data_IF_628251344121
#
_entry.id   IF_628251344121
#
_cell.length_a   1.000
_cell.length_b   1.000
_cell.length_c   1.000
_cell.angle_alpha   90.00
_cell.angle_beta   90.00
_cell.angle_gamma   90.00
#
_symmetry.space_group_name_H-M   'P 1'
#
loop_
_entity.id
_entity.type
_entity.pdbx_description
1 polymer ?
#
# COMPACT_ATOMS: atom_id res chain seq x y z
N UNK A 1 83.28 -5.68 0.70
CA UNK A 1 82.75 -4.50 -0.22
C UNK A 1 83.23 -4.55 -1.48
N UNK A 2 82.07 -4.91 -2.22
CA UNK A 2 81.99 -5.57 -3.93
C UNK A 2 82.55 -4.21 -4.62
N UNK A 3 82.73 -4.81 -5.87
CA UNK A 3 83.00 -3.68 -6.27
C UNK A 3 82.16 -3.72 -7.67
N UNK A 4 81.37 -2.37 -7.11
CA UNK A 4 80.22 -2.15 -7.97
C UNK A 4 80.40 -2.01 -9.56
N UNK A 5 81.76 -1.50 -10.29
CA UNK A 5 82.01 -0.27 -11.16
C UNK A 5 82.42 -0.94 -11.91
N UNK A 6 82.43 -2.48 -12.06
CA UNK A 6 83.16 -2.78 -13.12
C UNK A 6 82.16 -2.73 -14.54
N UNK A 7 81.00 -2.74 -14.92
CA UNK A 7 80.10 -3.01 -15.82
C UNK A 7 79.71 -1.60 -17.09
N UNK A 8 80.49 -0.73 -16.61
CA UNK A 8 79.89 0.54 -17.76
C UNK A 8 80.74 0.37 -19.37
N UNK A 9 79.95 0.10 -20.40
CA UNK A 9 80.04 0.03 -21.81
C UNK A 9 80.70 1.81 -22.27
N UNK A 10 81.48 1.69 -22.59
CA UNK A 10 82.06 3.47 -23.13
C UNK A 10 81.80 3.49 -24.56
N UNK A 11 80.79 4.45 -24.94
CA UNK A 11 80.47 4.80 -26.29
C UNK A 11 81.25 6.16 -26.54
N UNK A 12 82.47 6.11 -27.57
CA UNK A 12 82.73 7.07 -28.30
C UNK A 12 81.75 7.85 -29.14
N UNK A 13 81.59 9.24 -29.25
CA UNK A 13 80.90 9.70 -30.73
C UNK A 13 81.55 10.62 -30.84
N UNK A 14 81.86 10.48 -32.21
CA UNK A 14 82.56 11.70 -32.64
C UNK A 14 81.82 12.61 -33.34
N UNK A 15 81.74 14.02 -33.02
CA UNK A 15 81.24 15.25 -33.11
C UNK A 15 81.71 15.70 -33.83
N UNK A 16 81.88 15.72 -35.69
CA UNK A 16 82.21 16.49 -36.70
C UNK A 16 82.32 18.06 -36.43
N UNK A 17 84.03 18.39 -36.14
CA UNK A 17 84.13 19.83 -35.99
C UNK A 17 85.89 19.83 -36.39
N UNK A 18 86.40 21.38 -36.37
CA UNK A 18 87.89 21.50 -36.03
C UNK A 18 88.03 22.56 -34.97
N UNK A 19 88.24 21.94 -33.71
CA UNK A 19 89.29 20.50 -33.77
C UNK A 19 88.21 19.43 -33.35
N UNK A 20 88.45 18.19 -33.59
CA UNK A 20 87.68 16.95 -33.01
C UNK A 20 87.02 17.42 -31.72
N UNK A 21 85.78 17.19 -31.53
CA UNK A 21 85.26 17.01 -30.39
C UNK A 21 84.53 15.40 -29.91
N UNK A 22 85.24 14.95 -29.10
CA UNK A 22 84.71 12.88 -28.74
C UNK A 22 83.81 13.77 -27.71
N UNK A 23 82.94 13.20 -27.64
CA UNK A 23 82.30 12.94 -26.45
C UNK A 23 82.46 11.49 -25.84
N UNK A 24 82.61 11.39 -24.68
CA UNK A 24 82.22 9.95 -23.71
C UNK A 24 81.15 9.62 -22.77
N UNK A 25 80.10 8.95 -23.38
CA UNK A 25 79.11 8.25 -22.59
C UNK A 25 79.37 7.35 -21.86
N UNK A 26 79.10 6.84 -20.36
CA UNK A 26 79.53 5.42 -19.77
C UNK A 26 77.79 5.27 -19.84
N UNK A 27 77.41 4.12 -20.54
CA UNK A 27 76.27 3.52 -20.35
C UNK A 27 76.27 2.16 -19.51
N UNK A 28 75.59 1.99 -18.71
CA UNK A 28 75.21 0.64 -17.97
C UNK A 28 75.04 -0.30 -18.59
N UNK A 29 76.09 -1.69 -18.46
CA UNK A 29 75.57 -2.48 -19.04
C UNK A 29 73.96 -3.34 -19.17
N UNK A 30 73.40 -3.89 -20.36
CA UNK A 30 71.76 -4.13 -20.30
C UNK A 30 70.72 -2.69 -20.87
N UNK A 31 71.49 -1.61 -21.22
CA UNK A 31 71.29 -0.70 -21.65
C UNK A 31 70.40 -1.21 -22.90
N UNK A 32 68.76 -0.47 -23.04
CA UNK A 32 68.47 -1.36 -24.04
C UNK A 32 68.83 -0.69 -25.62
N UNK A 33 68.91 -1.03 -27.14
CA UNK A 33 69.44 -0.43 -27.58
C UNK A 33 68.56 0.55 -27.96
N UNK A 34 67.35 0.79 -27.89
CA UNK A 34 66.60 1.83 -28.23
C UNK A 34 66.87 2.80 -27.40
N UNK A 35 67.59 2.91 -26.53
CA UNK A 35 68.26 4.24 -25.57
C UNK A 35 69.39 4.75 -26.58
N UNK A 36 70.82 3.43 -26.68
CA UNK A 36 71.18 3.06 -27.74
C UNK A 36 71.26 4.34 -29.02
N UNK A 37 69.74 3.88 -29.64
CA UNK A 37 69.79 4.46 -31.14
C UNK A 37 69.08 6.23 -30.65
N UNK A 38 68.40 6.33 -29.37
CA UNK A 38 68.13 7.64 -29.26
C UNK A 38 69.71 8.69 -29.65
N UNK A 39 70.76 8.03 -29.68
CA UNK A 39 71.74 9.00 -29.39
C UNK A 39 72.68 9.19 -30.64
N UNK A 40 72.37 8.16 -31.52
CA UNK A 40 72.69 8.44 -33.01
C UNK A 40 72.47 9.38 -33.38
N UNK A 41 71.03 9.69 -33.63
CA UNK A 41 70.65 11.15 -34.36
C UNK A 41 71.44 12.29 -33.96
N UNK A 42 72.39 12.34 -32.67
CA UNK A 42 72.79 13.44 -32.57
C UNK A 42 73.94 13.61 -32.83
N UNK A 43 74.59 12.76 -34.15
CA UNK A 43 75.72 12.86 -34.77
C UNK A 43 75.99 13.74 -36.19
N UNK A 44 74.57 14.32 -36.18
CA UNK A 44 74.84 15.42 -37.21
C UNK A 44 74.62 16.61 -36.56
N UNK A 45 74.04 16.85 -35.34
CA UNK A 45 74.23 18.06 -34.89
C UNK A 45 75.33 18.83 -34.13
N UNK A 46 75.03 19.98 -34.85
CA UNK A 46 76.12 21.41 -34.21
C UNK A 46 76.16 20.99 -32.63
N UNK A 47 77.37 21.54 -31.69
CA UNK A 47 77.29 21.69 -30.58
C UNK A 47 76.65 22.66 -29.74
N UNK A 48 75.99 23.59 -30.63
CA UNK A 48 74.93 24.58 -30.46
C UNK A 48 73.58 23.98 -30.10
N UNK A 49 73.35 22.86 -31.50
CA UNK A 49 72.16 22.49 -31.72
C UNK A 49 71.61 21.16 -30.58
N UNK A 50 72.73 20.39 -29.82
CA UNK A 50 73.32 19.47 -28.90
C UNK A 50 72.43 20.06 -27.41
N UNK A 51 73.26 21.33 -27.72
CA UNK A 51 73.00 22.11 -26.20
C UNK A 51 71.22 22.27 -26.35
N UNK A 52 70.47 22.80 -27.54
CA UNK A 52 69.43 23.19 -27.16
C UNK A 52 68.55 22.10 -27.33
N UNK A 53 68.77 20.99 -27.55
CA UNK A 53 67.77 20.04 -27.47
C UNK A 53 68.14 19.18 -25.89
N UNK A 54 69.02 19.30 -24.82
CA UNK A 54 69.29 18.92 -23.88
C UNK A 54 69.11 20.15 -23.26
N UNK A 55 68.82 21.10 -23.46
CA UNK A 55 68.22 22.28 -22.36
C UNK A 55 66.44 21.92 -22.50
N UNK A 56 66.17 21.92 -23.66
CA UNK A 56 64.68 21.45 -23.90
C UNK A 56 64.46 20.30 -23.66
N UNK A 57 64.65 19.13 -23.22
CA UNK A 57 64.74 17.77 -22.98
C UNK A 57 64.44 17.93 -21.18
N UNK A 58 65.68 18.53 -20.67
CA UNK A 58 65.30 19.00 -19.28
C UNK A 58 64.46 19.68 -18.73
N UNK A 59 63.92 20.52 -19.69
CA UNK A 59 62.52 21.58 -19.73
C UNK A 59 61.38 20.49 -19.58
N UNK A 60 61.29 19.91 -20.49
CA UNK A 60 60.14 18.76 -20.45
C UNK A 60 60.05 18.12 -19.62
N UNK A 61 61.21 17.42 -18.79
CA UNK A 61 61.22 16.84 -17.83
C UNK A 61 60.68 17.44 -16.12
N UNK A 62 61.27 18.71 -16.29
CA UNK A 62 60.57 19.31 -15.21
C UNK A 62 59.00 19.34 -15.52
N UNK A 63 58.36 19.71 -16.19
CA UNK A 63 57.19 19.90 -16.50
C UNK A 63 56.98 18.72 -16.15
N UNK A 64 56.98 17.26 -17.06
CA UNK A 64 56.13 16.36 -16.35
C UNK A 64 56.28 15.85 -15.29
N UNK A 65 57.34 16.21 -14.56
CA UNK A 65 57.45 15.70 -12.82
C UNK A 65 56.06 16.39 -12.37
N UNK A 66 56.10 18.12 -12.75
CA UNK A 66 55.17 18.79 -11.60
C UNK A 66 53.74 17.92 -12.46
N UNK A 67 53.25 17.96 -13.64
CA UNK A 67 52.11 17.30 -13.61
C UNK A 67 52.05 15.79 -12.97
N UNK A 68 52.97 15.00 -12.78
CA UNK A 68 52.60 13.95 -11.89
C UNK A 68 52.61 14.35 -10.35
N UNK A 69 53.04 15.19 -10.10
CA UNK A 69 52.54 15.56 -8.65
C UNK A 69 51.11 16.18 -8.68
N UNK A 70 50.82 17.00 -9.43
CA UNK A 70 49.41 17.06 -8.86
C UNK A 70 48.31 16.05 -9.65
N UNK A 71 49.22 15.44 -10.65
CA UNK A 71 47.89 13.49 -10.74
C UNK A 71 48.44 12.65 -9.02
N UNK A 72 49.23 13.01 -8.14
CA UNK A 72 49.25 12.17 -7.13
C UNK A 72 48.24 12.80 -6.17
N UNK A 73 48.12 14.25 -5.88
CA UNK A 73 47.09 14.89 -4.98
C UNK A 73 46.04 14.31 -5.16
N UNK A 74 45.30 14.60 -6.66
CA UNK A 74 44.27 13.78 -7.14
C UNK A 74 44.06 12.72 -6.58
N UNK A 75 44.54 11.63 -7.07
CA UNK A 75 44.59 10.38 -6.40
C UNK A 75 44.18 10.22 -5.10
N UNK A 76 45.42 10.56 -4.47
CA UNK A 76 45.20 10.75 -2.56
C UNK A 76 43.75 11.79 -2.20
N UNK A 77 43.53 12.35 -2.12
CA UNK A 77 42.31 12.91 -2.55
C UNK A 77 40.91 11.75 -2.44
N UNK A 78 40.99 11.55 -3.55
CA UNK A 78 40.51 10.51 -4.21
C UNK A 78 40.16 9.21 -3.29
N UNK A 79 41.96 8.43 -2.29
CA UNK A 79 41.92 7.65 -1.80
C UNK A 79 40.81 8.27 -0.39
N UNK A 80 41.65 8.90 -0.09
CA UNK A 80 40.60 9.76 1.43
C UNK A 80 39.18 9.68 0.92
N UNK A 81 38.52 9.97 0.17
CA UNK A 81 37.12 10.26 -0.06
C UNK A 81 36.42 8.79 -0.23
N UNK A 82 36.87 7.63 -0.72
CA UNK A 82 36.79 6.62 -0.84
C UNK A 82 37.14 5.93 0.59
N UNK A 83 38.10 6.21 1.49
CA UNK A 83 37.90 5.32 2.91
C UNK A 83 36.91 6.96 3.72
N UNK A 84 36.80 7.46 3.43
CA UNK A 84 35.64 8.38 4.62
C UNK A 84 34.30 7.58 4.14
N UNK A 85 33.98 7.18 3.08
CA UNK A 85 32.30 7.03 2.05
C UNK A 85 32.29 5.42 2.78
N UNK A 86 33.33 4.86 2.89
CA UNK A 86 33.55 3.23 2.96
C UNK A 86 33.55 3.22 4.73
N UNK A 87 33.64 4.23 5.40
CA UNK A 87 34.04 4.38 7.17
C UNK A 87 32.16 4.53 7.69
N UNK A 88 31.63 5.63 6.72
CA UNK A 88 30.35 5.82 7.15
C UNK A 88 29.60 4.83 6.57
N UNK A 89 29.71 4.04 5.61
CA UNK A 89 28.83 3.14 5.13
C UNK A 89 28.75 1.88 6.38
N UNK A 90 30.83 1.81 6.89
CA UNK A 90 30.66 0.30 8.10
C UNK A 90 29.70 1.10 9.17
N UNK A 91 29.84 2.17 9.20
CA UNK A 91 29.00 3.04 11.00
C UNK A 91 27.44 2.71 10.19
N UNK A 92 26.79 3.00 9.26
CA UNK A 92 25.07 2.59 8.45
C UNK A 92 24.99 1.26 9.17
N UNK A 93 25.94 0.19 9.05
CA UNK A 93 25.41 -1.28 9.24
C UNK A 93 24.22 -1.59 10.40
N UNK A 94 23.20 -1.90 10.05
CA UNK A 94 22.07 -2.10 10.35
C UNK A 94 22.19 -2.90 11.71
N UNK A 95 21.26 -2.77 13.07
CA UNK A 95 21.33 -3.43 13.96
C UNK A 95 20.02 -4.72 13.36
N UNK A 96 20.78 -5.51 12.53
CA UNK A 96 19.83 -6.96 12.15
C UNK A 96 19.12 -7.78 12.79
N UNK A 97 20.24 -7.56 14.49
CA UNK A 97 18.77 -8.23 15.82
C UNK A 97 17.57 -7.79 16.02
N UNK A 98 17.73 -5.96 15.79
CA UNK A 98 16.40 -5.35 16.30
C UNK A 98 14.78 -5.50 15.20
N UNK A 99 15.35 -5.75 13.74
CA UNK A 99 15.17 -6.27 12.48
C UNK A 99 14.14 -7.63 13.06
N UNK A 100 15.11 -8.88 13.57
CA UNK A 100 14.20 -9.70 13.04
C UNK A 100 13.48 -10.14 14.83
N UNK A 101 14.17 -9.40 15.71
CA UNK A 101 12.81 -9.28 17.20
C UNK A 101 11.12 -8.46 16.40
N UNK A 102 11.73 -7.76 16.01
CA UNK A 102 9.94 -6.61 15.58
C UNK A 102 9.29 -7.87 14.64
N UNK A 103 10.07 -8.17 13.54
CA UNK A 103 9.09 -9.11 12.41
C UNK A 103 8.86 -10.50 13.68
N UNK A 104 9.07 -11.04 14.45
CA UNK A 104 8.64 -11.84 15.40
C UNK A 104 7.21 -11.76 15.65
N UNK A 105 7.61 -9.94 16.83
CA UNK A 105 6.57 -9.59 17.37
C UNK A 105 5.17 -9.25 16.72
N UNK A 106 5.50 -8.90 15.66
CA UNK A 106 4.63 -8.45 14.30
C UNK A 106 3.88 -9.75 13.84
N UNK A 107 4.62 -10.99 13.99
CA UNK A 107 4.06 -12.61 13.65
C UNK A 107 3.44 -12.81 14.60
N UNK A 108 3.63 -12.72 15.76
CA UNK A 108 2.85 -13.24 17.29
C UNK A 108 1.68 -12.36 17.17
N UNK A 109 1.56 -10.71 17.08
CA UNK A 109 0.35 -10.36 16.73
C UNK A 109 -0.67 -10.47 15.74
N UNK A 110 -0.04 -11.11 14.64
CA UNK A 110 -1.16 -10.96 13.56
C UNK A 110 -1.24 -12.50 13.76
N UNK A 111 -0.82 -13.04 14.68
CA UNK A 111 -1.32 -14.52 14.74
C UNK A 111 -2.46 -14.29 15.98
N UNK A 112 -2.42 -13.86 16.87
CA UNK A 112 -3.66 -13.30 18.20
C UNK A 112 -4.59 -12.61 17.09
N UNK A 113 -4.31 -11.68 16.16
CA UNK A 113 -5.05 -10.52 15.68
C UNK A 113 -5.99 -12.11 14.90
N UNK A 114 -5.41 -12.82 13.87
CA UNK A 114 -6.46 -13.50 13.43
C UNK A 114 -7.39 -14.94 14.31
N UNK A 115 -6.55 -14.68 15.59
CA UNK A 115 -7.71 -15.78 16.42
C UNK A 115 -8.55 -14.91 16.88
N UNK A 116 -8.36 -13.66 17.10
CA UNK A 116 -9.43 -12.88 17.37
C UNK A 116 -10.76 -12.61 16.16
N UNK A 117 -10.26 -12.47 15.47
CA UNK A 117 -10.93 -12.41 13.97
C UNK A 117 -11.72 -13.59 13.79
N UNK A 118 -11.10 -14.97 13.94
CA UNK A 118 -12.17 -15.89 13.98
C UNK A 118 -13.34 -16.24 15.10
N UNK A 119 -12.81 -15.31 16.11
CA UNK A 119 -14.05 -15.36 17.15
C UNK A 119 -14.57 -14.43 17.21
N UNK A 120 -14.62 -13.43 16.58
CA UNK A 120 -15.84 -12.44 16.36
C UNK A 120 -16.63 -13.18 15.22
N UNK A 121 -15.98 -13.43 14.55
CA UNK A 121 -16.78 -14.08 13.32
C UNK A 121 -17.79 -15.18 13.69
N UNK A 122 -17.11 -16.18 14.07
CA UNK A 122 -18.12 -17.31 15.16
C UNK A 122 -19.45 -16.61 16.13
N UNK A 123 -18.81 -15.41 16.61
CA UNK A 123 -20.11 -14.73 17.50
C UNK A 123 -21.12 -13.96 16.35
N UNK A 124 -20.02 -13.37 15.51
CA UNK A 124 -21.33 -12.65 14.30
C UNK A 124 -22.53 -13.54 13.72
N UNK A 125 -22.04 -14.71 13.79
CA UNK A 125 -22.19 -15.83 12.87
C UNK A 125 -24.05 -16.22 13.96
N UNK A 126 -23.25 -16.53 14.65
CA UNK A 126 -24.41 -16.71 16.09
C UNK A 126 -25.36 -15.81 16.30
N UNK A 127 -25.06 -14.50 16.18
CA UNK A 127 -25.80 -13.40 16.15
C UNK A 127 -27.08 -12.82 15.25
N UNK A 128 -26.29 -13.49 14.14
CA UNK A 128 -27.16 -13.38 12.69
C UNK A 128 -28.24 -14.82 12.89
N UNK A 129 -27.58 -15.76 13.73
CA UNK A 129 -28.92 -16.37 13.57
C UNK A 129 -29.88 -16.63 14.52
N UNK A 130 -30.13 -15.65 15.33
CA UNK A 130 -30.76 -15.25 16.14
C UNK A 130 -31.53 -13.88 15.85
N UNK A 131 -31.08 -13.38 14.92
CA UNK A 131 -31.71 -12.32 14.46
C UNK A 131 -32.69 -13.26 13.06
N UNK A 132 -32.25 -13.93 12.51
CA UNK A 132 -32.67 -15.27 11.50
C UNK A 132 -34.42 -15.38 12.12
N UNK A 133 -34.20 -16.06 13.32
CA UNK A 133 -35.37 -16.69 14.52
C UNK A 133 -36.20 -16.03 15.00
N UNK A 134 -35.68 -14.50 15.28
CA UNK A 134 -36.61 -13.09 15.67
C UNK A 134 -37.42 -12.76 14.75
N UNK A 135 -37.11 -13.22 13.58
CA UNK A 135 -37.58 -12.17 12.16
C UNK A 135 -39.03 -13.18 12.03
N UNK A 136 -38.46 -14.51 11.98
CA UNK A 136 -39.42 -15.51 11.77
C UNK A 136 -40.75 -15.50 12.86
N UNK A 137 -40.42 -15.46 14.11
CA UNK A 137 -41.26 -15.24 15.14
C UNK A 137 -42.14 -13.89 15.27
N UNK A 138 -41.27 -12.74 14.26
CA UNK A 138 -42.37 -11.42 14.30
C UNK A 138 -42.91 -12.15 12.93
N UNK A 139 -42.65 -12.36 12.07
CA UNK A 139 -43.51 -12.71 11.14
C UNK A 139 -44.84 -13.61 11.65
N UNK A 140 -44.41 -14.62 12.62
CA UNK A 140 -45.52 -15.54 12.95
C UNK A 140 -47.21 -14.52 13.72
N UNK A 141 -45.85 -13.78 14.93
CA UNK A 141 -47.07 -13.05 15.39
C UNK A 141 -48.09 -12.09 14.70
N UNK A 142 -47.17 -11.48 13.40
CA UNK A 142 -48.06 -10.92 12.46
C UNK A 142 -49.05 -11.08 12.26
N UNK A 143 -48.95 -12.51 11.84
CA UNK A 143 -50.08 -13.36 10.67
C UNK A 143 -50.94 -13.97 12.01
N UNK A 144 -50.70 -13.98 13.23
CA UNK A 144 -51.91 -14.41 14.57
C UNK A 144 -52.04 -13.08 14.42
N UNK A 145 -51.79 -11.88 14.51
CA UNK A 145 -52.26 -10.23 15.01
C UNK A 145 -53.47 -10.18 13.71
N UNK A 146 -52.92 -10.60 12.68
CA UNK A 146 -53.85 -10.44 10.75
C UNK A 146 -55.22 -11.09 11.44
N UNK A 147 -54.91 -12.79 12.08
CA UNK A 147 -56.07 -13.53 11.71
C UNK A 147 -57.42 -13.05 12.97
N UNK A 148 -56.51 -12.50 14.13
CA UNK A 148 -57.37 -12.43 15.49
C UNK A 148 -58.34 -10.47 15.04
N UNK A 149 -57.43 -9.58 14.31
CA UNK A 149 -57.98 -8.48 14.08
C UNK A 149 -59.67 -8.95 12.80
N UNK A 150 -59.23 -9.55 11.86
CA UNK A 150 -60.20 -10.70 11.02
C UNK A 150 -61.17 -11.17 11.82
N UNK A 151 -60.94 -12.19 12.57
CA UNK A 151 -62.21 -12.54 13.56
C UNK A 151 -62.59 -11.71 14.41
N UNK A 152 -62.36 -10.68 14.71
CA UNK A 152 -62.93 -9.55 15.35
C UNK A 152 -63.99 -8.50 14.26
N UNK A 153 -63.25 -8.54 13.12
CA UNK A 153 -63.91 -8.10 12.23
C UNK A 153 -65.93 -8.24 12.00
N UNK A 154 -65.30 -10.16 11.64
CA UNK A 154 -66.39 -10.29 11.85
C UNK A 154 -67.96 -10.20 12.76
N UNK A 155 -67.02 -10.35 14.02
CA UNK A 155 -68.00 -10.20 15.46
C UNK A 155 -68.42 -9.19 15.40
N UNK A 156 -67.50 -8.35 15.22
CA UNK A 156 -68.42 -6.76 15.53
C UNK A 156 -69.19 -6.09 14.32
N UNK A 157 -69.39 -6.96 13.24
CA UNK A 157 -70.07 -7.23 12.23
C UNK A 157 -71.61 -7.49 12.60
N UNK A 158 -71.32 -9.03 13.15
CA UNK A 158 -72.42 -9.72 13.55
C UNK A 158 -73.16 -8.82 14.70
N UNK A 159 -72.66 -8.37 15.66
CA UNK A 159 -73.35 -7.92 16.49
C UNK A 159 -73.90 -6.52 16.35
N UNK A 160 -73.32 -5.47 15.54
CA UNK A 160 -73.86 -4.84 14.60
C UNK A 160 -75.14 -5.28 14.26
N UNK A 161 -74.83 -6.36 13.39
CA UNK A 161 -76.42 -6.45 12.56
C UNK A 161 -77.24 -7.12 13.46
N UNK A 162 -77.14 -7.81 14.51
CA UNK A 162 -78.13 -8.21 15.66
C UNK A 162 -78.43 -6.67 16.21
N UNK A 163 -77.86 -5.86 16.73
CA UNK A 163 -78.37 -5.02 17.19
C UNK A 163 -79.54 -4.23 15.96
N UNK A 164 -79.09 -3.87 14.96
CA UNK A 164 -79.80 -3.27 13.98
C UNK A 164 -81.05 -4.08 13.45
N UNK A 165 -81.17 -5.04 13.59
CA UNK A 165 -82.41 -6.24 14.11
C UNK A 165 -83.25 -5.90 14.83
N UNK A 166 -82.41 -6.12 16.07
CA UNK A 166 -83.63 -5.15 17.22
C UNK A 166 -83.99 -3.94 17.22
N UNK A 167 -83.16 -3.29 16.88
CA UNK A 167 -83.95 -1.60 16.42
C UNK A 167 -85.34 -1.73 15.96
N UNK A 168 -85.25 -2.33 14.86
CA UNK A 168 -86.21 -2.74 13.63
C UNK A 168 -87.00 -3.30 13.99
N UNK A 169 -87.06 -4.62 14.70
CA UNK A 169 -88.27 -5.07 15.76
C UNK A 169 -88.85 -4.24 16.68
N UNK A 170 -87.90 -3.47 17.18
CA UNK A 170 -88.76 -2.36 18.29
C UNK A 170 -89.71 -1.77 17.84
N UNK A 171 -88.99 -0.85 16.53
CA UNK A 171 -89.35 -0.06 15.93
C UNK A 171 -90.71 -0.42 14.96
N UNK A 172 -90.99 -2.07 14.64
CA UNK A 172 -91.58 -2.27 13.92
C UNK A 172 -93.03 -2.59 14.98
N UNK A 173 -93.14 -3.26 16.38
CA UNK A 173 -93.86 -2.92 17.24
C UNK A 173 -94.31 -1.76 17.50
N UNK A 174 -93.46 -0.32 17.70
CA UNK A 174 -94.37 0.66 17.91
C UNK A 174 -95.09 0.91 16.64
N UNK A 175 -94.64 1.23 15.69
CA UNK A 175 -95.42 1.13 14.31
C UNK A 175 -96.56 0.77 14.26
N UNK A 176 -97.03 -0.76 14.47
CA UNK A 176 -97.48 -1.56 14.87
C UNK A 176 -99.22 -0.83 15.82
N UNK A 177 -98.60 -1.01 16.99
CA UNK A 177 -99.19 -0.59 17.86
C UNK A 177 -99.76 1.39 17.67
N UNK A 178 -98.93 1.77 17.04
CA UNK A 178 -99.37 3.67 16.65
C UNK A 178 -100.85 3.11 15.53
N UNK A 179 -100.68 2.65 14.40
CA UNK A 179 -101.76 2.35 13.71
C UNK A 179 -102.92 1.95 14.54
N UNK A 180 -102.96 0.93 15.25
CA UNK A 180 -104.19 0.07 15.64
C UNK A 180 -104.62 1.08 16.69
N UNK A 181 -104.17 1.88 17.43
CA UNK A 181 -104.29 3.02 18.25
C UNK A 181 -105.17 4.52 17.31
N UNK A 182 -104.93 4.52 15.99
CA UNK A 182 -105.45 5.85 15.08
C UNK A 182 -106.72 5.28 14.16
N UNK A 183 -106.77 3.89 14.46
CA UNK A 183 -107.65 3.29 13.33
C UNK A 183 -107.47 4.08 12.05
N UNK A 184 -106.11 3.70 11.41
CA UNK A 184 -105.59 4.10 10.53
C UNK A 184 -105.66 2.93 9.29
N UNK A 185 -107.13 2.48 9.05
CA UNK A 185 -107.55 1.56 7.94
C UNK A 185 -106.26 1.52 6.87
N UNK A 186 -105.53 0.36 6.45
CA UNK A 186 -104.73 0.60 5.40
C UNK A 186 -105.08 -0.42 4.92
N UNK A 187 -105.40 -0.49 3.60
CA UNK A 187 -105.42 -1.69 2.74
C UNK A 187 -103.93 -1.89 2.60
N UNK A 188 -103.39 -2.90 3.29
CA UNK A 188 -102.18 -3.14 3.04
C UNK A 188 -102.02 -4.30 2.63
N UNK A 189 -101.08 -5.14 1.94
CA UNK A 189 -100.93 -6.14 1.41
C UNK A 189 -100.46 -7.30 2.53
N UNK A 190 -101.44 -8.22 2.83
CA UNK A 190 -101.28 -9.40 3.69
C UNK A 190 -100.04 -9.95 3.26
N UNK A 191 -98.40 -9.77 4.18
CA UNK A 191 -97.65 -10.87 3.72
C UNK A 191 -97.49 -11.02 5.70
N UNK A 192 -98.48 -12.12 5.56
CA UNK A 192 -97.74 -13.34 7.11
C UNK A 192 -97.84 -12.50 8.68
N UNK A 193 -98.38 -13.29 8.87
CA UNK A 193 -98.78 -13.73 10.51
C UNK A 193 -100.03 -14.41 11.02
N UNK A 194 -100.05 -15.54 11.23
CA UNK A 194 -100.93 -16.11 11.48
C UNK A 194 -100.43 -17.02 12.72
N UNK A 195 -99.94 -16.20 13.88
CA UNK A 195 -99.87 -16.65 15.04
C UNK A 195 -101.09 -15.80 16.23
N UNK A 196 -101.95 -16.34 16.90
CA UNK A 196 -102.88 -16.03 17.65
C UNK A 196 -101.92 -15.59 19.07
N UNK A 197 -100.97 -14.85 19.69
CA UNK A 197 -100.45 -14.24 20.85
C UNK A 197 -101.05 -13.45 21.13
N UNK A 198 -102.36 -12.99 21.95
CA UNK A 198 -102.94 -11.31 22.36
C UNK A 198 -101.99 -10.92 23.97
N UNK A 199 -100.68 -10.40 23.36
CA UNK A 199 -99.66 -9.90 24.05
C UNK A 199 -100.24 -7.98 24.86
N UNK A 200 -100.79 -7.90 25.30
CA UNK A 200 -101.15 -6.25 26.20
C UNK A 200 -100.11 -5.76 26.29
N UNK A 201 -99.85 -4.94 25.16
CA UNK A 201 -98.92 -3.46 25.35
C UNK A 201 -99.38 -3.07 27.20
N UNK A 202 -98.57 -3.44 28.17
CA UNK A 202 -98.36 -2.39 29.41
C UNK A 202 -97.40 -2.23 29.59
N UNK A 203 -97.04 -0.77 29.46
CA UNK A 203 -95.93 -0.16 29.49
C UNK A 203 -96.25 0.74 31.08
N UNK A 204 -94.94 -0.15 31.77
CA UNK A 204 -94.86 0.63 33.38
C UNK A 204 -93.69 1.20 33.34
#
# INVERSE_FOLDING_TARGET
MLDFFQFTKWVSVNLEGDPLVFVMARLLFGTPESVISCIQPMQGYTAEQTTEVVVAGVRNLKRQRALLFKQLGVTEMMRTFITQKRGAIKNSAPTTANGAEALRRAEEEREMAQVEANHLREEVKATEAKDRDADQEIAHLRKELEESRAGFAVQKKELENKYHRQVDDIFFVGYRCCIKKNDITQDTPSYLSDDEGEAVCSFA
#
